data_IF_037913137782
#
_entry.id   IF_037913137782
#
_cell.length_a   1.000
_cell.length_b   1.000
_cell.length_c   1.000
_cell.angle_alpha   90.00
_cell.angle_beta   90.00
_cell.angle_gamma   90.00
#
_symmetry.space_group_name_H-M   'P 1'
#
loop_
_entity.id
_entity.type
_entity.pdbx_description
1 polymer ?
#
# COMPACT_ATOMS: atom_id res chain seq x y z
N UNK A 1 -2.99 -11.67 -19.61
CA UNK A 1 -2.50 -10.20 -19.25
C UNK A 1 -1.50 -9.87 -19.88
N UNK A 2 -1.29 -9.24 -21.08
CA UNK A 2 0.00 -8.56 -22.09
C UNK A 2 0.22 -7.64 -20.98
N UNK A 3 1.47 -7.23 -21.26
CA UNK A 3 2.41 -6.21 -20.74
C UNK A 3 1.40 -4.76 -20.92
N UNK A 4 0.69 -4.32 -21.76
CA UNK A 4 -0.12 -3.04 -21.81
C UNK A 4 -1.39 -2.87 -20.62
N UNK A 5 -1.82 -4.21 -20.55
CA UNK A 5 -2.62 -4.31 -20.25
C UNK A 5 -2.53 -4.20 -18.16
N UNK A 6 -1.41 -4.75 -17.40
CA UNK A 6 -0.64 -5.02 -16.49
C UNK A 6 -0.80 -3.10 -16.31
N UNK A 7 0.21 -2.44 -17.39
CA UNK A 7 0.41 -1.25 -17.23
C UNK A 7 -0.76 -0.65 -16.63
N UNK A 8 -1.87 -0.52 -17.49
CA UNK A 8 -3.15 0.10 -17.64
C UNK A 8 -3.82 -0.27 -15.99
N UNK A 9 -3.75 -1.19 -15.78
CA UNK A 9 -3.95 -1.89 -14.36
C UNK A 9 -3.38 -1.08 -13.31
N UNK A 10 -2.36 -1.32 -13.61
CA UNK A 10 -1.53 -0.12 -12.18
C UNK A 10 -1.58 0.58 -12.07
N UNK A 11 -2.24 2.00 -13.23
CA UNK A 11 -1.68 3.13 -13.31
C UNK A 11 -3.42 3.27 -13.01
N UNK A 12 -4.45 2.56 -13.07
CA UNK A 12 -5.80 2.49 -12.43
C UNK A 12 -5.82 2.45 -11.13
N UNK A 13 -5.47 1.81 -10.80
CA UNK A 13 -5.72 1.30 -9.22
C UNK A 13 -4.73 2.13 -8.85
N UNK A 14 -3.28 2.38 -9.04
CA UNK A 14 -2.41 3.53 -8.29
C UNK A 14 -2.79 4.85 -8.09
N UNK A 15 -3.95 5.55 -8.89
CA UNK A 15 -4.65 6.61 -9.09
C UNK A 15 -5.72 6.55 -7.98
N UNK A 16 -6.66 5.45 -8.28
CA UNK A 16 -8.13 5.01 -7.55
C UNK A 16 -7.32 4.97 -6.22
N UNK A 17 -6.36 4.30 -5.27
CA UNK A 17 -5.97 4.04 -4.29
C UNK A 17 -5.10 5.51 -3.68
N UNK A 18 -4.18 6.28 -4.88
CA UNK A 18 -3.97 7.60 -4.25
C UNK A 18 -5.31 8.37 -3.86
N UNK A 19 -6.38 8.41 -4.60
CA UNK A 19 -7.48 9.64 -4.44
C UNK A 19 -8.01 8.86 -3.00
N UNK A 20 -8.09 7.61 -2.86
CA UNK A 20 -8.66 6.64 -1.19
C UNK A 20 -7.12 7.39 -0.49
N UNK A 21 -6.44 7.05 -0.34
CA UNK A 21 -5.58 7.49 0.75
C UNK A 21 -5.09 9.02 1.25
N UNK A 22 -4.87 9.76 0.04
CA UNK A 22 -4.96 11.37 -0.17
C UNK A 22 -6.25 11.57 0.71
N UNK A 23 -7.55 11.33 0.55
CA UNK A 23 -9.04 11.38 1.25
C UNK A 23 -8.86 10.94 2.63
N UNK A 24 -8.10 9.84 2.89
CA UNK A 24 -7.92 9.58 4.54
C UNK A 24 -7.00 10.78 4.84
N UNK A 25 -6.65 10.20 4.46
CA UNK A 25 -4.57 12.00 5.14
C UNK A 25 -5.50 13.08 5.63
N UNK A 26 -6.46 13.25 4.84
CA UNK A 26 -7.75 14.60 4.80
C UNK A 26 -8.07 14.70 6.08
N UNK A 27 -8.91 13.58 5.95
CA UNK A 27 -9.97 12.93 6.91
C UNK A 27 -8.99 12.76 8.52
N UNK A 28 -8.00 12.08 8.61
CA UNK A 28 -6.65 12.01 9.72
C UNK A 28 -6.20 13.68 9.85
N UNK A 29 -6.11 14.67 9.22
CA UNK A 29 -5.76 15.69 9.43
C UNK A 29 -6.49 16.79 10.23
N UNK A 30 -7.83 16.49 9.46
CA UNK A 30 -9.74 17.23 9.95
C UNK A 30 -9.70 16.97 11.51
N UNK A 31 -9.42 15.22 11.55
CA UNK A 31 -9.76 14.69 13.33
C UNK A 31 -8.80 15.32 14.10
N UNK A 32 -7.51 15.27 13.92
CA UNK A 32 -6.37 16.27 14.57
C UNK A 32 -6.87 18.10 14.75
N UNK A 33 -6.70 18.29 13.31
CA UNK A 33 -7.50 19.54 13.22
C UNK A 33 -8.36 20.56 14.32
N UNK A 34 -9.52 19.41 14.03
CA UNK A 34 -10.91 19.73 14.92
C UNK A 34 -11.18 18.87 16.50
N UNK A 35 -9.75 18.62 16.76
CA UNK A 35 -9.27 17.82 18.07
C UNK A 35 -10.54 16.82 18.54
N UNK A 36 -10.95 16.44 17.83
CA UNK A 36 -11.68 14.95 17.60
C UNK A 36 -10.71 14.18 19.06
N UNK A 37 -12.35 14.28 19.81
CA UNK A 37 -11.23 12.93 20.95
C UNK A 37 -11.52 11.65 20.87
N UNK A 38 -12.10 11.06 19.98
CA UNK A 38 -11.61 9.55 19.35
C UNK A 38 -10.53 9.47 18.67
N UNK A 39 -9.98 10.28 18.36
CA UNK A 39 -8.83 10.42 17.75
C UNK A 39 -7.48 10.62 18.18
N UNK A 40 -7.81 11.69 18.96
CA UNK A 40 -6.71 12.20 20.19
C UNK A 40 -6.51 12.17 21.67
N UNK A 41 -7.68 11.62 22.09
CA UNK A 41 -7.45 10.83 23.34
C UNK A 41 -6.38 10.01 23.86
N UNK A 42 -5.59 10.28 24.85
CA UNK A 42 -4.39 9.39 25.29
C UNK A 42 -4.45 8.11 24.76
N UNK A 43 -5.74 7.33 25.36
CA UNK A 43 -6.34 6.31 25.06
C UNK A 43 -6.17 5.78 23.73
N UNK A 44 -6.10 6.76 22.71
CA UNK A 44 -6.36 6.63 21.40
C UNK A 44 -5.10 6.14 20.89
N UNK A 45 -3.79 6.33 21.37
CA UNK A 45 -2.91 6.48 20.64
C UNK A 45 -2.12 5.23 19.50
N UNK A 46 -2.72 4.15 20.05
CA UNK A 46 -2.70 2.89 19.09
C UNK A 46 -3.24 3.19 17.59
N UNK A 47 -4.80 3.92 17.73
CA UNK A 47 -5.42 4.00 16.46
C UNK A 47 -4.86 5.22 16.03
N UNK A 48 -4.16 6.23 16.78
CA UNK A 48 -3.76 7.59 15.74
C UNK A 48 -2.11 6.64 14.99
N UNK A 49 -1.36 6.19 15.21
CA UNK A 49 -0.46 5.63 14.84
C UNK A 49 -0.85 4.42 13.95
N UNK A 50 -2.19 3.27 14.26
CA UNK A 50 -2.13 2.48 13.42
C UNK A 50 -2.50 3.32 12.02
N UNK A 51 -4.12 4.34 12.02
CA UNK A 51 -4.29 4.87 11.15
C UNK A 51 -3.12 5.90 10.03
N UNK A 52 -2.26 6.03 10.84
CA UNK A 52 -0.78 7.32 10.41
C UNK A 52 -0.11 6.21 9.77
N UNK A 53 -0.42 4.49 9.80
CA UNK A 53 0.61 3.90 8.89
C UNK A 53 0.19 2.75 8.26
N UNK A 54 -0.84 3.17 8.37
CA UNK A 54 -2.14 2.75 6.94
C UNK A 54 -2.45 4.03 5.96
N UNK A 55 -2.27 5.76 6.13
CA UNK A 55 -2.25 6.38 4.87
C UNK A 55 -0.62 6.21 4.67
N UNK A 56 0.02 6.44 5.17
CA UNK A 56 1.52 6.50 4.74
C UNK A 56 1.70 5.15 3.86
N UNK A 57 1.78 4.01 4.62
CA UNK A 57 1.71 2.83 3.11
C UNK A 57 0.58 2.90 2.52
N UNK A 58 -0.30 3.17 2.31
CA UNK A 58 -1.49 3.39 1.25
C UNK A 58 -0.88 4.14 0.36
N UNK A 59 -0.73 5.26 0.58
CA UNK A 59 0.01 6.50 -0.29
C UNK A 59 0.94 6.06 -0.94
N UNK A 60 2.60 5.49 -0.19
CA UNK A 60 3.42 4.97 -0.74
C UNK A 60 3.25 3.85 -2.00
N UNK A 61 2.28 2.67 -1.29
CA UNK A 61 2.28 1.98 -2.78
C UNK A 61 1.43 2.24 -3.72
N UNK A 62 0.11 3.09 -3.72
CA UNK A 62 -0.41 4.12 -4.63
C UNK A 62 0.54 4.81 -5.54
N UNK A 63 1.40 5.33 -5.02
CA UNK A 63 2.65 5.96 -5.81
C UNK A 63 3.74 4.44 -7.01
N UNK A 64 4.00 3.30 -5.80
CA UNK A 64 4.65 2.53 -6.15
C UNK A 64 4.13 1.75 -7.36
N UNK A 65 2.55 2.05 -7.45
CA UNK A 65 1.42 1.00 -8.74
C UNK A 65 1.82 1.96 -9.72
N UNK A 66 1.56 3.66 -9.49
CA UNK A 66 2.12 4.15 -10.82
C UNK A 66 2.81 4.39 -11.56
N UNK A 67 3.93 4.16 -10.70
CA UNK A 67 6.08 4.37 -10.62
C UNK A 67 6.28 3.00 -11.79
N UNK A 68 5.44 1.21 -11.29
CA UNK A 68 5.56 0.52 -11.94
C UNK A 68 4.56 0.20 -13.17
N UNK A 69 3.25 0.95 -13.34
CA UNK A 69 2.31 1.29 -14.73
C UNK A 69 3.34 2.24 -15.39
N UNK A 70 3.83 3.17 -15.30
CA UNK A 70 5.02 3.93 -16.31
C UNK A 70 5.94 2.86 -16.55
N UNK A 71 6.98 2.29 -16.14
CA UNK A 71 8.03 1.73 -16.08
C UNK A 71 7.41 0.97 -16.76
N UNK A 72 6.23 -0.02 -16.77
CA UNK A 72 5.88 -0.82 -17.93
C UNK A 72 5.67 -0.35 -19.57
N UNK A 73 5.60 0.99 -19.62
CA UNK A 73 5.60 1.55 -20.80
C UNK A 73 6.42 1.85 -21.12
N UNK A 74 7.62 2.17 -20.48
CA UNK A 74 9.09 3.05 -20.86
C UNK A 74 9.58 1.91 -21.18
N UNK A 75 9.42 0.16 -20.98
CA UNK A 75 10.49 -0.66 -21.26
C UNK A 75 9.40 -1.59 -22.32
N UNK A 76 10.24 -2.47 -23.25
CA UNK A 76 10.29 -3.27 -23.72
C UNK A 76 9.26 -4.50 -23.24
N UNK A 77 7.72 -5.02 -24.24
CA UNK A 77 7.12 -6.42 -23.39
C UNK A 77 7.88 -7.17 -23.28
N UNK A 78 9.03 -7.58 -23.38
CA UNK A 78 10.04 -8.56 -23.44
C UNK A 78 10.74 -8.79 -21.40
N UNK A 79 10.47 -8.42 -20.71
CA UNK A 79 11.82 -7.62 -20.18
C UNK A 79 11.27 -8.07 -18.63
N UNK A 80 10.02 -8.69 -18.11
CA UNK A 80 9.70 -9.13 -17.28
C UNK A 80 9.22 -10.57 -17.05
N UNK A 81 9.78 -11.52 -16.99
CA UNK A 81 9.26 -12.83 -16.06
C UNK A 81 8.38 -12.43 -15.00
N UNK A 82 7.47 -13.40 -14.70
CA UNK A 82 6.74 -13.69 -13.98
C UNK A 82 5.53 -12.51 -13.21
N UNK A 83 5.04 -11.65 -14.44
CA UNK A 83 4.45 -10.66 -14.22
C UNK A 83 3.04 -10.32 -13.44
N UNK A 84 2.19 -11.60 -13.97
CA UNK A 84 1.49 -12.01 -13.14
C UNK A 84 1.30 -12.39 -11.59
N UNK A 85 2.36 -12.96 -11.41
CA UNK A 85 3.59 -12.83 -9.74
C UNK A 85 3.35 -11.76 -9.35
N UNK A 86 4.08 -10.75 -9.81
CA UNK A 86 4.45 -9.38 -9.73
C UNK A 86 3.42 -8.35 -9.36
N UNK A 87 2.03 -8.41 -10.47
CA UNK A 87 1.35 -7.65 -10.29
C UNK A 87 0.21 -8.30 -8.85
N UNK A 88 -0.04 -9.65 -9.21
CA UNK A 88 -1.04 -9.99 -7.85
C UNK A 88 -0.40 -9.32 -6.64
N UNK A 89 1.30 -10.16 -6.19
CA UNK A 89 1.85 -9.53 -4.94
C UNK A 89 1.69 -8.08 -4.88
N UNK A 90 1.69 -7.17 -5.74
CA UNK A 90 1.73 -5.96 -5.56
C UNK A 90 0.78 -4.82 -5.18
N UNK A 91 -0.53 -5.93 -5.47
CA UNK A 91 -2.48 -5.77 -5.70
C UNK A 91 -2.36 -6.16 -4.35
N UNK A 92 -1.91 -7.48 -3.57
CA UNK A 92 -2.20 -8.22 -2.26
C UNK A 92 -1.44 -7.18 -1.23
N UNK A 93 -0.01 -6.90 -1.45
CA UNK A 93 0.22 -6.08 -0.39
C UNK A 93 -0.68 -4.75 -0.28
N UNK A 94 -0.81 -4.14 -1.08
CA UNK A 94 -1.61 -3.02 -1.24
C UNK A 94 -3.43 -2.94 -0.58
N UNK A 95 -3.29 -4.09 -0.44
CA UNK A 95 -4.76 -4.08 0.18
C UNK A 95 -4.09 -4.73 1.56
N UNK A 96 -3.29 -5.54 2.39
CA UNK A 96 -3.05 -6.15 3.39
C UNK A 96 -2.26 -5.59 3.99
N UNK A 97 -1.40 -4.43 3.51
CA UNK A 97 -0.55 -3.64 4.64
C UNK A 97 -1.47 -2.32 5.40
N UNK A 98 -1.61 -1.49 4.48
CA UNK A 98 -2.81 -0.65 4.92
C UNK A 98 -3.80 -1.07 5.81
N UNK A 99 -4.45 -1.87 4.99
CA UNK A 99 -5.70 -2.57 5.74
C UNK A 99 -5.46 -3.29 7.04
N UNK A 100 -4.08 -4.04 7.02
CA UNK A 100 -3.86 -4.47 8.12
C UNK A 100 -3.47 -3.48 9.11
N UNK A 101 -2.80 -2.10 9.05
CA UNK A 101 -2.84 -1.16 10.16
C UNK A 101 -4.19 -0.23 10.36
N UNK A 102 -4.84 -0.71 9.37
CA UNK A 102 -6.27 0.40 9.81
C UNK A 102 -6.95 -0.58 10.48
N UNK A 103 -7.15 -1.79 10.47
CA UNK A 103 -7.98 -2.62 10.97
C UNK A 103 -7.77 -2.90 12.20
N UNK A 104 -6.23 -2.86 12.82
CA UNK A 104 -5.58 -2.77 14.06
C UNK A 104 -5.23 -1.94 14.67
N UNK A 105 -5.92 -0.63 14.14
CA UNK A 105 -6.06 0.70 15.08
C UNK A 105 -7.93 0.67 15.35
N UNK A 106 -9.04 0.09 14.73
CA UNK A 106 -10.18 -0.17 15.45
C UNK A 106 -10.49 -0.90 16.41
N UNK A 107 -10.12 -2.11 16.61
CA UNK A 107 -10.00 -2.34 18.21
C UNK A 107 -8.76 -2.86 18.44
N UNK A 108 -8.52 -2.36 19.66
CA UNK A 108 -6.55 -2.61 20.51
C UNK A 108 -6.98 -2.77 21.99
N UNK A 109 -6.14 -3.43 22.47
CA UNK A 109 -6.19 -3.84 23.87
C UNK A 109 -4.83 -3.25 24.31
N UNK A 110 -5.01 -2.79 25.56
CA UNK A 110 -3.84 -2.11 26.44
C UNK A 110 -3.06 -1.59 25.53
N UNK A 111 -3.17 -0.56 24.30
CA UNK A 111 -2.37 -0.09 23.75
C UNK A 111 -1.81 -1.31 22.88
N UNK A 112 -1.79 -2.29 22.30
CA UNK A 112 -1.70 -3.28 21.48
C UNK A 112 -2.92 -2.98 20.61
N UNK A 113 -1.60 -3.10 18.94
CA UNK A 113 -2.96 -3.30 17.98
C UNK A 113 -3.37 -4.47 18.20
N UNK A 114 -4.87 -4.34 17.46
CA UNK A 114 -5.77 -5.48 16.93
C UNK A 114 -5.39 -6.93 16.18
N UNK A 115 -5.82 -7.48 16.10
CA UNK A 115 -5.63 -8.82 15.32
C UNK A 115 -5.48 -8.30 13.73
N UNK A 116 -5.99 -7.20 13.35
CA UNK A 116 -5.71 -6.83 12.03
C UNK A 116 -4.58 -6.94 11.70
N UNK A 117 -3.36 -6.17 12.63
CA UNK A 117 -2.09 -5.98 12.41
C UNK A 117 -1.42 -7.88 12.08
N UNK A 118 -1.98 -8.88 12.04
CA UNK A 118 -1.38 -9.67 11.35
C UNK A 118 -1.67 -9.78 10.09
N UNK A 119 -2.08 -9.05 9.39
CA UNK A 119 -1.85 -9.11 7.55
C UNK A 119 -0.64 -8.41 7.55
N UNK A 120 -0.10 -7.27 8.34
CA UNK A 120 1.04 -6.61 7.62
C UNK A 120 2.41 -7.01 7.75
N UNK A 121 2.58 -8.50 7.86
CA UNK A 121 3.79 -9.44 7.48
C UNK A 121 3.77 -10.23 6.56
N UNK A 122 2.32 -10.36 6.36
CA UNK A 122 1.79 -11.11 4.95
C UNK A 122 2.27 -10.66 3.82
N UNK A 123 1.47 -8.79 3.22
CA UNK A 123 1.50 -8.08 2.87
C UNK A 123 3.11 -7.73 2.94
N UNK A 124 3.95 -7.76 3.87
CA UNK A 124 5.16 -7.18 3.72
C UNK A 124 6.10 -8.61 2.91
N UNK A 125 6.23 -9.67 3.40
CA UNK A 125 6.31 -10.36 2.26
C UNK A 125 5.98 -10.21 0.95
N UNK A 126 4.70 -10.22 0.66
CA UNK A 126 4.27 -9.93 -0.79
C UNK A 126 5.07 -9.31 -1.35
N UNK A 127 5.56 -7.65 -1.17
CA UNK A 127 6.06 -6.47 -0.99
C UNK A 127 7.63 -6.83 -1.65
N UNK A 128 8.00 -7.32 -0.87
CA UNK A 128 9.55 -7.81 -1.06
C UNK A 128 9.45 -8.67 -2.01
N UNK A 129 8.78 -10.04 -1.92
CA UNK A 129 8.50 -10.44 -3.11
C UNK A 129 8.49 -9.84 -4.98
N UNK A 130 7.55 -8.82 -4.58
CA UNK A 130 7.04 -7.93 -6.16
C UNK A 130 8.52 -7.16 -6.43
N UNK A 131 8.99 -6.20 -5.66
CA UNK A 131 9.97 -5.53 -5.58
C UNK A 131 11.90 -5.99 -5.71
N UNK A 132 11.67 -7.30 -5.48
CA UNK A 132 13.14 -8.41 -5.50
C UNK A 132 13.13 -8.81 -7.32
N UNK A 133 11.56 -8.91 -7.84
CA UNK A 133 11.58 -9.20 -9.01
C UNK A 133 11.59 -8.22 -10.24
N UNK A 134 11.41 -7.50 -9.48
CA UNK A 134 10.98 -5.83 -10.54
C UNK A 134 12.36 -5.56 -10.85
N UNK A 135 13.51 -5.77 -9.76
CA UNK A 135 14.80 -5.41 -9.41
C UNK A 135 15.53 -6.21 -9.86
N UNK A 136 15.69 -7.34 -10.05
CA UNK A 136 16.31 -8.15 -10.74
C UNK A 136 15.64 -7.79 -12.31
N UNK A 137 14.78 -8.06 -12.86
CA UNK A 137 14.50 -7.41 -14.32
C UNK A 137 14.99 -6.48 -14.34
N UNK A 138 15.18 -4.98 -13.63
CA UNK A 138 15.76 -4.13 -14.19
C UNK A 138 17.04 -4.18 -14.37
N UNK A 139 17.83 -5.02 -13.58
CA UNK A 139 19.08 -5.48 -13.83
C UNK A 139 19.83 -6.04 -14.57
N UNK A 140 19.27 -6.92 -15.38
CA UNK A 140 19.77 -7.64 -15.84
C UNK A 140 19.46 -6.78 -17.68
N UNK A 141 19.56 -5.80 -17.63
CA UNK A 141 19.96 -5.11 -18.77
C UNK A 141 21.60 -4.17 -19.15
N UNK A 142 21.89 -5.05 -18.36
CA UNK A 142 23.38 -4.92 -18.54
C UNK A 142 24.00 -6.02 -19.74
#
# INVERSE_FOLDING_TARGET
MTAPEYSRRHLRFGWWSLLLFATLGLLLESLQGFKVRAYLDVSNETRRLMWTLAHAHGTLLALVHVIFGLTMRATPPTVMPHLHLISSSLIAASVLLPGGFFLGGIAFYSGDPGLGILLVPIGGVLLLFAVFWIARGSSARR
#
